data_IF_992795755054
#
_entry.id   IF_992795755054
#
_cell.length_a   1.000
_cell.length_b   1.000
_cell.length_c   1.000
_cell.angle_alpha   90.00
_cell.angle_beta   90.00
_cell.angle_gamma   90.00
#
_symmetry.space_group_name_H-M   'P 1'
#
loop_
_entity.id
_entity.type
_entity.pdbx_description
1 polymer ?
#
# COMPACT_ATOMS: atom_id res chain seq x y z
N UNK A 1 21.36 1.48 -9.31
CA UNK A 1 20.17 2.34 -9.59
C UNK A 1 19.75 3.28 -10.59
N UNK A 2 21.12 3.37 -11.35
CA UNK A 2 21.41 4.18 -12.74
C UNK A 2 20.75 3.74 -13.85
N UNK A 3 19.98 2.24 -13.72
CA UNK A 3 19.40 2.05 -14.92
C UNK A 3 18.12 1.93 -14.95
N UNK A 4 17.21 2.66 -13.93
CA UNK A 4 15.83 2.81 -13.19
C UNK A 4 15.09 4.18 -14.08
N UNK A 5 15.71 5.37 -13.64
CA UNK A 5 15.70 5.94 -14.14
C UNK A 5 15.88 6.65 -15.47
N UNK A 6 16.88 5.40 -16.23
CA UNK A 6 17.16 6.10 -17.47
C UNK A 6 15.90 5.45 -18.53
N UNK A 7 15.14 4.68 -18.38
CA UNK A 7 13.53 4.44 -18.88
C UNK A 7 12.86 5.76 -18.56
N UNK A 8 12.37 5.68 -20.02
CA UNK A 8 11.56 7.25 -20.60
C UNK A 8 10.11 7.32 -19.63
N UNK A 9 9.90 5.90 -19.25
CA UNK A 9 8.21 5.47 -18.72
C UNK A 9 8.54 5.84 -17.08
N UNK A 10 10.04 6.17 -16.64
CA UNK A 10 10.38 6.11 -15.00
C UNK A 10 10.62 7.96 -15.05
N UNK A 11 10.66 8.41 -15.82
CA UNK A 11 10.62 9.70 -16.03
C UNK A 11 9.35 10.26 -15.90
N UNK A 12 8.40 9.74 -16.67
CA UNK A 12 6.93 10.33 -17.15
C UNK A 12 6.07 10.06 -15.72
N UNK A 13 6.65 9.25 -14.67
CA UNK A 13 6.24 8.75 -13.34
C UNK A 13 6.50 9.52 -12.32
N UNK A 14 8.01 10.06 -12.25
CA UNK A 14 8.63 10.93 -11.57
C UNK A 14 7.93 12.36 -11.51
N UNK A 15 8.09 12.86 -12.69
CA UNK A 15 7.31 14.27 -12.88
C UNK A 15 6.17 14.37 -12.63
N UNK A 16 4.73 13.07 -12.88
CA UNK A 16 3.46 12.60 -12.82
C UNK A 16 3.51 12.87 -10.63
N UNK A 17 4.58 11.99 -10.43
CA UNK A 17 4.62 12.07 -8.47
C UNK A 17 5.13 13.35 -8.45
N UNK A 18 5.77 14.46 -8.74
CA UNK A 18 6.22 15.88 -8.47
C UNK A 18 4.89 16.49 -8.70
N UNK A 19 4.23 16.76 -9.54
CA UNK A 19 3.04 16.75 -9.96
C UNK A 19 2.19 16.89 -8.97
N UNK A 20 1.59 15.70 -8.72
CA UNK A 20 0.99 15.68 -7.49
C UNK A 20 1.14 16.25 -6.20
N UNK A 21 2.72 15.96 -5.73
CA UNK A 21 3.04 17.50 -4.59
C UNK A 21 2.83 18.67 -4.98
N UNK A 22 2.93 18.70 -6.02
CA UNK A 22 2.94 20.16 -6.16
C UNK A 22 1.17 20.63 -6.36
N UNK A 23 0.37 19.89 -6.73
CA UNK A 23 -1.11 20.36 -6.33
C UNK A 23 -1.28 19.86 -5.39
N UNK A 24 -0.60 19.34 -4.60
CA UNK A 24 -1.38 19.12 -2.95
C UNK A 24 -1.01 20.41 -2.10
N UNK A 25 0.47 21.04 -2.27
CA UNK A 25 0.78 21.81 -2.05
C UNK A 25 0.14 23.25 -2.28
N UNK A 26 -0.70 23.56 -3.63
CA UNK A 26 -0.68 24.47 -4.09
C UNK A 26 -2.08 24.28 -3.40
N UNK A 27 -3.15 23.15 -3.29
CA UNK A 27 -4.32 23.35 -2.94
C UNK A 27 -4.25 23.39 -1.22
N UNK A 28 -3.24 23.59 -0.38
CA UNK A 28 -2.95 24.20 0.63
C UNK A 28 -2.89 25.09 0.63
N UNK A 29 -2.36 26.42 0.20
CA UNK A 29 -2.43 27.61 -0.34
C UNK A 29 -3.91 27.96 -1.01
N UNK A 30 -4.60 27.92 -1.04
CA UNK A 30 -6.36 27.70 -1.59
C UNK A 30 -6.85 27.59 -0.84
N UNK A 31 -7.36 27.71 0.56
CA UNK A 31 -8.30 27.82 1.03
C UNK A 31 -9.22 29.11 1.22
N UNK A 32 -10.75 29.15 1.26
CA UNK A 32 -11.36 30.29 1.35
C UNK A 32 -12.45 29.94 2.45
N UNK A 33 -12.15 30.38 3.78
CA UNK A 33 -12.76 29.59 4.72
C UNK A 33 -14.33 29.52 4.44
N UNK A 34 -14.67 28.05 5.24
CA UNK A 34 -16.26 27.44 5.15
C UNK A 34 -16.97 27.07 3.68
N UNK A 35 -16.62 27.96 2.62
CA UNK A 35 -17.17 28.08 1.96
C UNK A 35 -16.36 26.59 0.20
N UNK A 36 -15.30 26.93 0.42
CA UNK A 36 -14.05 25.92 -0.78
C UNK A 36 -13.11 25.75 0.01
N UNK A 37 -13.19 24.15 -0.28
CA UNK A 37 -11.88 23.28 0.28
C UNK A 37 -11.34 23.12 -0.97
N UNK A 38 -11.20 23.29 -2.34
CA UNK A 38 -10.57 22.73 -3.58
C UNK A 38 -11.18 23.83 -4.58
N UNK A 39 -9.78 24.34 -5.59
CA UNK A 39 -10.14 25.33 -6.66
C UNK A 39 -11.34 24.99 -7.88
N UNK A 40 -11.44 23.31 -7.70
CA UNK A 40 -12.71 23.03 -8.35
C UNK A 40 -13.39 22.63 -7.47
N UNK A 41 -14.38 23.58 -7.11
CA UNK A 41 -15.07 24.12 -6.21
C UNK A 41 -16.81 23.40 -6.55
N UNK A 42 -16.90 22.82 -7.68
CA UNK A 42 -17.76 22.21 -8.07
C UNK A 42 -19.22 22.56 -9.02
N UNK A 43 -20.29 22.27 -9.42
CA UNK A 43 -21.40 23.07 -10.12
C UNK A 43 -22.42 23.81 -9.33
N UNK A 44 -21.50 24.98 -8.22
CA UNK A 44 -22.81 25.73 -7.66
C UNK A 44 -23.90 26.13 -8.69
N UNK A 45 -25.10 26.49 -8.25
CA UNK A 45 -26.25 27.57 -8.63
C UNK A 45 -25.07 28.47 -9.47
N UNK A 46 -25.70 29.33 -10.96
CA UNK A 46 -25.23 30.15 -11.15
C UNK A 46 -24.65 31.37 -10.19
N UNK A 47 -25.45 31.60 -9.44
CA UNK A 47 -24.94 33.02 -8.14
C UNK A 47 -24.12 32.51 -7.49
N UNK A 48 -24.31 31.41 -6.70
CA UNK A 48 -22.99 31.38 -5.70
C UNK A 48 -21.83 31.33 -6.73
N UNK A 49 -21.86 30.52 -8.00
CA UNK A 49 -20.74 30.21 -8.66
C UNK A 49 -20.07 32.08 -8.67
N UNK A 50 -21.09 32.73 -9.11
CA UNK A 50 -20.41 34.39 -8.76
C UNK A 50 -20.04 35.06 -7.75
N UNK A 51 -20.37 34.98 -6.91
CA UNK A 51 -20.43 34.99 -5.77
C UNK A 51 -18.77 34.72 -5.30
N UNK A 52 -18.20 33.36 -5.23
CA UNK A 52 -17.01 32.60 -4.91
C UNK A 52 -15.73 33.13 -6.03
N UNK A 53 -16.14 33.72 -7.37
CA UNK A 53 -15.12 34.08 -8.03
C UNK A 53 -14.79 35.65 -8.07
N UNK A 54 -16.13 36.35 -7.55
CA UNK A 54 -15.18 37.60 -6.45
C UNK A 54 -14.74 37.36 -5.33
N UNK A 55 -15.05 36.54 -4.23
CA UNK A 55 -14.25 36.36 -3.40
C UNK A 55 -12.69 35.66 -3.59
N UNK A 56 -12.29 35.02 -4.64
CA UNK A 56 -11.23 34.79 -4.94
C UNK A 56 -10.40 35.36 -5.85
N UNK A 57 -11.02 36.31 -6.36
CA UNK A 57 -10.39 38.09 -6.68
C UNK A 57 -10.44 38.72 -5.82
N UNK A 58 -10.83 38.78 -4.96
CA UNK A 58 -10.75 40.12 -3.94
C UNK A 58 -9.93 39.61 -2.54
N UNK A 59 -9.98 38.43 -2.21
CA UNK A 59 -8.59 37.97 -1.22
C UNK A 59 -7.50 37.54 -1.75
N UNK A 60 -7.11 37.57 -2.96
CA UNK A 60 -6.02 37.53 -3.71
C UNK A 60 -5.58 35.98 -3.94
N UNK A 61 -6.88 35.13 -4.07
CA UNK A 61 -6.20 33.89 -3.77
C UNK A 61 -6.36 33.10 -5.42
N UNK A 62 -6.40 34.20 -6.72
CA UNK A 62 -6.29 34.15 -7.98
C UNK A 62 -5.06 33.47 -8.69
N UNK A 63 -3.60 33.93 -7.68
CA UNK A 63 -2.53 32.70 -7.94
C UNK A 63 -2.44 31.60 -7.80
N UNK A 64 -2.50 30.89 -7.07
CA UNK A 64 -2.86 29.90 -6.66
C UNK A 64 -4.24 28.96 -7.19
N UNK A 65 -5.37 29.91 -7.73
CA UNK A 65 -6.41 29.55 -8.67
C UNK A 65 -5.97 28.90 -9.87
N UNK A 66 -5.26 29.96 -10.30
CA UNK A 66 -4.83 29.68 -11.85
C UNK A 66 -3.43 28.85 -11.77
N UNK A 67 -2.49 28.70 -10.84
CA UNK A 67 -1.72 27.78 -11.28
C UNK A 67 -2.14 26.29 -10.46
N UNK A 68 -3.23 26.33 -10.20
CA UNK A 68 -4.05 24.81 -10.13
C UNK A 68 -4.08 23.89 -11.59
N UNK A 69 -5.20 25.06 -11.96
CA UNK A 69 -5.71 24.40 -13.61
C UNK A 69 -4.21 24.43 -14.24
N UNK A 70 -3.18 24.99 -14.39
CA UNK A 70 -2.13 24.47 -14.96
C UNK A 70 -1.35 23.31 -14.54
N UNK A 71 -1.37 23.10 -13.23
CA UNK A 71 -0.93 22.12 -12.66
C UNK A 71 -1.16 20.69 -13.24
N UNK A 72 -3.10 20.59 -12.93
CA UNK A 72 -3.72 19.92 -13.01
C UNK A 72 -3.78 19.47 -14.74
N UNK A 73 -3.87 20.04 -15.53
CA UNK A 73 -3.74 19.94 -16.84
C UNK A 73 -2.41 19.04 -17.32
N UNK A 74 -1.08 19.43 -16.95
CA UNK A 74 -0.53 18.66 -17.23
C UNK A 74 0.00 17.43 -16.24
N UNK A 75 -0.71 17.50 -14.91
CA UNK A 75 -1.06 15.95 -14.18
C UNK A 75 -1.87 15.38 -15.16
N UNK A 76 -2.84 15.71 -15.52
CA UNK A 76 -3.39 14.84 -16.32
C UNK A 76 -2.89 14.18 -17.39
N UNK A 77 -2.15 14.90 -18.28
CA UNK A 77 -1.89 14.39 -19.45
C UNK A 77 -0.66 13.25 -19.17
N UNK A 78 0.33 13.37 -18.00
CA UNK A 78 1.26 12.36 -17.83
C UNK A 78 0.74 11.51 -17.21
N UNK A 79 -0.69 11.83 -16.59
CA UNK A 79 -1.46 9.87 -16.05
C UNK A 79 -2.06 9.66 -17.38
N UNK A 80 -2.51 10.17 -18.44
CA UNK A 80 -3.04 9.19 -19.65
C UNK A 80 -2.19 8.57 -20.31
N UNK A 81 -0.77 9.65 -20.29
CA UNK A 81 0.11 9.25 -21.24
C UNK A 81 0.67 7.73 -20.26
N UNK A 82 0.93 8.00 -19.09
CA UNK A 82 1.24 6.47 -17.93
C UNK A 82 0.43 5.21 -18.49
N UNK A 83 -0.77 5.33 -18.11
CA UNK A 83 -1.79 4.63 -18.52
C UNK A 83 -1.67 4.11 -20.00
N UNK A 84 -1.57 5.09 -20.83
CA UNK A 84 -1.38 4.54 -22.58
C UNK A 84 -0.02 3.58 -22.71
N UNK A 85 0.91 3.64 -22.19
CA UNK A 85 2.30 2.72 -22.11
C UNK A 85 1.81 1.67 -21.59
N UNK A 86 1.14 1.81 -20.57
CA UNK A 86 0.63 0.58 -19.50
C UNK A 86 -0.13 -0.22 -20.40
N UNK A 87 -1.60 -0.19 -21.14
CA UNK A 87 -2.13 -0.51 -21.88
C UNK A 87 -2.12 -1.18 -23.41
N UNK A 88 -0.51 -0.53 -23.69
CA UNK A 88 0.09 -0.53 -24.98
C UNK A 88 0.76 -1.95 -25.21
N UNK A 89 0.19 -2.67 -23.96
CA UNK A 89 0.64 -4.34 -23.77
C UNK A 89 -0.47 -4.95 -24.44
N UNK A 90 -1.78 -4.54 -24.86
CA UNK A 90 -3.14 -5.26 -24.76
C UNK A 90 -3.53 -4.91 -26.96
N UNK A 91 -2.26 -3.93 -27.79
CA UNK A 91 -2.13 -3.83 -28.90
C UNK A 91 -3.23 -4.74 -30.22
N UNK A 92 -2.20 -5.73 -29.78
CA UNK A 92 -2.65 -6.83 -30.50
C UNK A 92 -3.55 -7.80 -30.31
N UNK A 93 -4.26 -7.43 -29.21
CA UNK A 93 -5.75 -8.01 -29.13
C UNK A 93 -6.63 -6.87 -29.60
N UNK A 94 -7.41 -7.22 -31.28
CA UNK A 94 -8.89 -6.84 -31.90
C UNK A 94 -9.72 -7.14 -30.86
N UNK A 95 -10.34 -6.15 -30.00
CA UNK A 95 -12.01 -6.35 -29.52
C UNK A 95 -13.27 -6.20 -30.75
N UNK A 96 -12.91 -5.32 -31.45
CA UNK A 96 -14.41 -5.71 -32.48
C UNK A 96 -13.43 -4.76 -34.08
N UNK A 97 -14.35 -4.99 -34.97
CA UNK A 97 -14.04 -4.55 -36.03
C UNK A 97 -15.55 -4.13 -36.52
N UNK A 98 -15.26 -2.65 -37.55
CA UNK A 98 -16.11 -1.96 -37.86
C UNK A 98 -15.69 -1.28 -39.28
N UNK A 99 -16.63 -1.61 -40.31
CA UNK A 99 -16.42 -1.26 -41.65
C UNK A 99 -14.41 -1.37 -42.02
N UNK A 100 -14.20 -2.53 -41.62
CA UNK A 100 -13.29 -3.34 -42.13
C UNK A 100 -11.85 -2.69 -41.18
N UNK A 101 -12.39 -1.79 -40.17
CA UNK A 101 -11.07 -1.26 -39.14
C UNK A 101 -11.47 -2.12 -38.38
N UNK A 102 -10.36 -2.04 -37.61
CA UNK A 102 -9.95 -3.18 -36.54
C UNK A 102 -9.68 -2.14 -35.30
N UNK A 103 -10.66 -2.45 -33.83
CA UNK A 103 -10.34 -1.31 -33.22
C UNK A 103 -9.73 -2.23 -31.84
N UNK A 104 -8.78 -2.26 -31.55
CA UNK A 104 -7.79 -2.51 -29.98
C UNK A 104 -8.19 -1.68 -29.04
N UNK A 105 -8.52 -2.12 -27.85
CA UNK A 105 -8.42 -1.82 -26.40
C UNK A 105 -7.47 -0.38 -26.39
N UNK A 106 -6.39 -0.09 -26.68
CA UNK A 106 -5.72 0.81 -26.89
C UNK A 106 -6.23 2.36 -27.46
N UNK A 107 -6.79 1.81 -28.58
CA UNK A 107 -7.07 3.27 -30.02
C UNK A 107 -8.34 3.55 -28.89
N UNK A 108 -9.61 2.68 -28.23
CA UNK A 108 -10.82 3.12 -27.39
C UNK A 108 -10.32 3.59 -26.49
N UNK A 109 -9.45 3.45 -25.62
CA UNK A 109 -8.49 3.83 -24.63
C UNK A 109 -8.14 5.74 -24.38
N UNK A 110 -7.44 5.41 -25.80
CA UNK A 110 -6.50 6.95 -26.32
C UNK A 110 -7.91 7.61 -26.86
N UNK A 111 -8.48 7.35 -27.53
CA UNK A 111 -9.80 8.32 -28.16
C UNK A 111 -10.29 8.88 -26.82
N UNK A 112 -11.08 8.22 -26.49
CA UNK A 112 -11.84 8.66 -25.01
C UNK A 112 -10.78 9.12 -23.83
N UNK A 113 -10.05 9.09 -23.94
CA UNK A 113 -8.57 9.87 -22.82
C UNK A 113 -8.47 11.20 -23.09
N UNK A 114 -8.24 11.46 -24.66
CA UNK A 114 -7.81 12.46 -25.44
C UNK A 114 -8.69 13.44 -25.57
N UNK A 115 -10.44 12.67 -25.70
CA UNK A 115 -11.59 13.91 -25.52
C UNK A 115 -11.74 14.20 -24.06
N UNK A 116 -11.78 13.61 -23.38
CA UNK A 116 -11.61 13.50 -21.97
C UNK A 116 -11.04 14.77 -21.54
N UNK A 117 -9.20 14.75 -21.74
CA UNK A 117 -8.19 15.87 -21.53
C UNK A 117 -8.89 17.18 -22.62
N UNK A 118 -9.24 17.26 -23.20
CA UNK A 118 -9.81 18.53 -24.07
C UNK A 118 -11.18 18.80 -23.33
N UNK A 119 -12.01 18.28 -22.84
CA UNK A 119 -12.82 18.81 -21.68
C UNK A 119 -12.58 19.11 -20.91
N UNK A 120 -11.47 18.50 -20.07
CA UNK A 120 -10.50 18.78 -18.73
C UNK A 120 -9.91 20.31 -19.42
N UNK A 121 -9.20 20.54 -20.05
CA UNK A 121 -8.72 21.61 -20.46
C UNK A 121 -9.55 22.62 -20.70
N UNK A 122 -11.03 22.41 -21.69
CA UNK A 122 -11.78 24.18 -21.49
C UNK A 122 -12.71 23.82 -20.24
N UNK A 123 -12.62 22.99 -19.65
CA UNK A 123 -13.53 23.25 -18.04
C UNK A 123 -12.41 23.75 -17.04
N UNK A 124 -10.85 23.70 -17.14
CA UNK A 124 -10.17 24.52 -16.48
C UNK A 124 -10.32 26.29 -16.82
N UNK A 125 -10.53 25.87 -18.12
CA UNK A 125 -10.53 27.30 -18.99
C UNK A 125 -11.64 28.20 -18.39
N UNK A 126 -12.64 27.42 -18.34
CA UNK A 126 -14.14 28.25 -17.87
C UNK A 126 -14.28 28.54 -16.85
N UNK A 127 -13.15 27.84 -15.58
CA UNK A 127 -12.82 28.28 -14.51
C UNK A 127 -12.23 29.18 -14.61
N UNK A 128 -11.55 29.60 -15.09
CA UNK A 128 -10.47 30.55 -15.49
C UNK A 128 -11.19 32.27 -15.82
N UNK A 129 -12.13 31.99 -16.67
CA UNK A 129 -12.86 32.49 -17.42
C UNK A 129 -14.42 32.79 -16.37
N UNK A 130 -14.38 32.28 -15.28
CA UNK A 130 -15.67 32.33 -14.72
C UNK A 130 -16.73 32.31 -15.06
N UNK A 131 -17.04 31.21 -16.06
CA UNK A 131 -18.43 31.00 -17.19
C UNK A 131 -19.21 29.54 -16.37
N UNK A 132 -20.23 30.07 -15.67
CA UNK A 132 -21.34 28.64 -15.36
C UNK A 132 -21.46 28.12 -15.95
N UNK A 133 -22.37 28.44 -17.31
CA UNK A 133 -23.10 27.57 -18.30
C UNK A 133 -22.03 26.44 -19.22
N UNK A 134 -21.30 26.71 -19.34
CA UNK A 134 -20.11 25.74 -20.18
C UNK A 134 -19.91 25.18 -19.37
N UNK A 135 -19.62 25.36 -18.13
CA UNK A 135 -18.65 24.38 -16.93
C UNK A 135 -19.93 22.97 -16.99
N UNK A 136 -21.03 23.18 -16.50
CA UNK A 136 -21.99 21.99 -16.09
C UNK A 136 -21.80 20.52 -17.25
N UNK A 137 -21.97 21.58 -18.68
CA UNK A 137 -22.36 20.43 -19.73
C UNK A 137 -20.85 19.58 -20.04
N UNK A 138 -19.62 20.88 -19.75
CA UNK A 138 -18.44 20.03 -20.21
C UNK A 138 -17.94 19.61 -19.39
N UNK A 139 -18.19 19.31 -18.21
CA UNK A 139 -17.72 18.56 -16.94
C UNK A 139 -18.37 17.10 -16.90
N UNK A 140 -19.52 17.07 -17.30
CA UNK A 140 -20.27 16.03 -17.22
C UNK A 140 -20.06 15.15 -18.74
N UNK A 141 -19.58 15.61 -19.92
CA UNK A 141 -18.91 14.79 -21.00
C UNK A 141 -17.85 14.81 -20.86
N UNK A 142 -16.71 15.66 -19.87
CA UNK A 142 -15.93 15.01 -18.82
C UNK A 142 -15.47 13.20 -18.14
N UNK A 143 -16.68 13.69 -17.40
CA UNK A 143 -16.67 12.48 -16.56
C UNK A 143 -16.83 11.08 -17.41
N UNK A 144 -18.11 11.01 -18.44
CA UNK A 144 -18.20 10.45 -19.07
C UNK A 144 -16.79 9.43 -19.76
N UNK A 145 -16.12 10.49 -20.70
CA UNK A 145 -15.27 9.99 -21.24
C UNK A 145 -13.67 9.71 -20.11
N UNK A 146 -13.64 9.84 -19.58
CA UNK A 146 -12.96 9.29 -18.14
C UNK A 146 -13.52 7.81 -17.67
N UNK A 147 -14.78 7.79 -17.27
CA UNK A 147 -15.42 6.93 -17.29
C UNK A 147 -14.88 5.79 -18.33
N UNK A 148 -15.25 6.01 -19.23
CA UNK A 148 -14.73 5.05 -20.42
C UNK A 148 -13.16 4.45 -20.97
N UNK A 149 -12.49 5.72 -20.53
CA UNK A 149 -11.03 5.37 -20.57
C UNK A 149 -10.99 4.62 -19.31
N UNK A 150 -10.80 4.80 -17.86
CA UNK A 150 -10.93 3.60 -16.91
C UNK A 150 -11.40 2.69 -16.98
N UNK A 151 -12.74 2.34 -17.63
CA UNK A 151 -13.14 1.03 -18.10
C UNK A 151 -12.08 0.37 -18.32
N UNK A 152 -11.56 0.84 -19.79
CA UNK A 152 -10.40 0.17 -20.53
C UNK A 152 -9.34 -0.20 -19.55
N UNK A 153 -8.92 0.89 -18.61
CA UNK A 153 -7.64 0.44 -18.11
C UNK A 153 -8.17 -0.82 -16.93
N UNK A 154 -9.44 -0.80 -16.33
CA UNK A 154 -9.47 -1.67 -15.29
C UNK A 154 -9.75 -3.25 -16.65
N UNK A 155 -10.07 -2.98 -17.67
CA UNK A 155 -10.71 -4.44 -18.08
C UNK A 155 -8.85 -4.99 -18.95
N UNK A 156 -7.88 -4.27 -18.80
CA UNK A 156 -6.36 -4.44 -19.06
C UNK A 156 -6.05 -4.84 -17.72
N UNK A 157 -6.34 -4.18 -16.19
CA UNK A 157 -6.18 -4.79 -15.38
C UNK A 157 -6.81 -6.44 -15.08
N UNK A 158 -7.68 -6.44 -15.14
CA UNK A 158 -8.50 -7.90 -15.04
C UNK A 158 -7.36 -9.17 -15.95
N UNK A 159 -7.74 -8.41 -17.26
CA UNK A 159 -6.87 -9.28 -18.57
C UNK A 159 -5.45 -9.84 -18.05
N UNK A 160 -4.56 -8.74 -17.22
CA UNK A 160 -3.39 -8.93 -17.14
C UNK A 160 -2.97 -9.44 -16.12
N UNK A 161 -3.53 -9.22 -15.00
CA UNK A 161 -3.08 -9.47 -13.66
C UNK A 161 -3.81 -10.48 -12.81
N UNK A 162 -5.64 -10.14 -12.80
CA UNK A 162 -6.74 -11.19 -12.13
C UNK A 162 -6.81 -12.42 -13.26
N UNK A 163 -7.27 -12.27 -14.27
CA UNK A 163 -7.83 -13.57 -15.02
C UNK A 163 -6.83 -14.53 -14.80
N UNK A 164 -5.55 -14.50 -15.42
CA UNK A 164 -4.48 -15.20 -15.46
C UNK A 164 -4.29 -15.94 -14.32
N UNK A 165 -4.41 -15.28 -13.04
CA UNK A 165 -4.02 -15.81 -12.19
C UNK A 165 -5.82 -16.05 -10.91
N UNK A 166 -6.79 -15.82 -11.43
CA UNK A 166 -7.89 -16.35 -10.60
C UNK A 166 -7.89 -17.17 -9.79
N UNK A 167 -7.04 -18.58 -10.12
CA UNK A 167 -7.39 -19.22 -9.42
C UNK A 167 -6.44 -19.23 -7.53
N UNK A 168 -5.30 -18.63 -8.13
CA UNK A 168 -4.39 -18.05 -6.89
C UNK A 168 -5.22 -17.20 -6.18
N UNK A 169 -5.84 -16.06 -6.87
CA UNK A 169 -6.28 -15.15 -6.73
C UNK A 169 -7.83 -15.83 -5.51
N UNK A 170 -8.63 -16.87 -6.13
CA UNK A 170 -9.55 -17.30 -4.99
C UNK A 170 -9.14 -17.97 -3.62
N UNK A 171 -8.39 -18.78 -4.02
CA UNK A 171 -7.55 -19.67 -2.95
C UNK A 171 -7.06 -18.74 -2.01
N UNK A 172 -6.33 -17.42 -1.80
CA UNK A 172 -6.17 -16.82 -1.44
C UNK A 172 -7.44 -16.23 -0.48
N UNK A 173 -8.11 -15.18 -1.36
CA UNK A 173 -9.16 -15.54 -0.49
C UNK A 173 -10.22 -15.90 0.29
N UNK A 174 -10.00 -17.71 -0.06
CA UNK A 174 -10.46 -18.74 0.65
C UNK A 174 -10.03 -18.83 1.60
N UNK A 175 -8.51 -18.72 2.00
CA UNK A 175 -7.55 -19.36 2.79
C UNK A 175 -7.38 -17.89 3.42
N UNK A 176 -7.59 -17.14 3.57
CA UNK A 176 -7.60 -15.61 3.98
C UNK A 176 -9.04 -15.11 4.98
N UNK A 177 -10.07 -15.63 4.49
CA UNK A 177 -11.26 -15.50 4.66
C UNK A 177 -11.80 -15.26 6.40
N UNK A 178 -11.00 -15.64 7.13
CA UNK A 178 -10.66 -15.26 8.45
C UNK A 178 -10.13 -13.98 9.01
N UNK A 179 -9.26 -13.88 8.46
CA UNK A 179 -7.98 -12.90 8.19
C UNK A 179 -8.77 -11.69 7.45
N UNK A 180 -9.78 -11.92 6.74
CA UNK A 180 -9.89 -10.12 5.53
C UNK A 180 -11.05 -9.65 6.53
N UNK A 181 -12.31 -10.81 7.00
CA UNK A 181 -13.78 -10.31 7.94
C UNK A 181 -12.73 -9.39 9.18
N UNK A 182 -11.84 -10.29 9.65
CA UNK A 182 -11.44 -9.43 10.88
C UNK A 182 -11.57 -8.16 10.69
N UNK A 183 -10.05 -7.93 9.33
CA UNK A 183 -9.55 -6.77 9.11
C UNK A 183 -10.93 -5.50 8.81
N UNK A 184 -11.88 -6.13 7.53
CA UNK A 184 -13.07 -5.38 7.65
C UNK A 184 -13.62 -5.23 9.16
N UNK A 185 -14.10 -5.68 9.84
CA UNK A 185 -14.69 -5.77 11.46
C UNK A 185 -13.93 -4.31 12.00
N UNK A 186 -12.24 -4.89 12.42
CA UNK A 186 -11.88 -3.35 12.90
C UNK A 186 -12.05 -2.27 11.77
N UNK A 187 -11.78 -2.02 10.72
CA UNK A 187 -12.16 -1.15 10.08
C UNK A 187 -13.60 -0.54 10.15
N UNK A 188 -14.58 -1.58 9.69
CA UNK A 188 -16.12 -1.39 9.66
C UNK A 188 -16.50 -0.09 11.49
N UNK A 189 -15.94 -1.16 12.60
CA UNK A 189 -15.97 -0.83 13.27
C UNK A 189 -15.65 0.43 13.81
N UNK A 190 -14.52 0.82 13.70
CA UNK A 190 -14.01 2.13 13.88
C UNK A 190 -14.08 3.09 13.44
N UNK A 191 -14.74 3.18 11.76
CA UNK A 191 -14.57 3.92 10.79
C UNK A 191 -16.36 4.28 10.59
N UNK A 192 -16.94 3.41 10.69
CA UNK A 192 -18.39 3.29 10.46
C UNK A 192 -19.51 3.77 11.89
N UNK A 193 -19.06 3.18 12.70
CA UNK A 193 -19.62 4.23 14.33
C UNK A 193 -19.46 5.57 14.76
N UNK A 194 -20.82 6.36 15.09
CA UNK A 194 -20.39 7.18 15.15
C UNK A 194 -19.77 7.64 16.43
N UNK A 195 -19.44 6.83 17.33
CA UNK A 195 -18.79 7.10 18.24
C UNK A 195 -17.04 6.46 18.15
N UNK A 196 -16.85 5.80 17.03
CA UNK A 196 -15.59 5.08 16.88
C UNK A 196 -14.24 6.29 16.84
N UNK A 197 -14.22 7.55 16.55
CA UNK A 197 -13.23 8.59 16.35
C UNK A 197 -13.41 9.22 17.85
N UNK A 198 -14.68 9.31 18.46
CA UNK A 198 -14.39 9.64 20.25
C UNK A 198 -13.79 7.63 21.32
N UNK A 199 -13.94 7.16 20.40
CA UNK A 199 -13.05 6.00 21.39
C UNK A 199 -11.57 5.88 20.94
N UNK A 200 -11.05 6.82 19.85
CA UNK A 200 -9.88 6.27 19.17
C UNK A 200 -9.16 7.43 20.10
N UNK A 201 -9.89 9.08 20.44
CA UNK A 201 -9.35 9.73 21.04
C UNK A 201 -9.10 9.61 22.27
N UNK A 202 -10.24 8.76 23.52
CA UNK A 202 -10.41 8.06 24.49
C UNK A 202 -9.01 7.60 24.81
N UNK A 203 -8.85 6.44 23.94
CA UNK A 203 -7.58 5.11 23.92
C UNK A 203 -6.26 6.67 23.96
N UNK A 204 -6.14 7.52 23.50
CA UNK A 204 -4.81 8.59 23.04
C UNK A 204 -4.75 9.60 24.59
N UNK A 205 -6.28 9.43 25.50
CA UNK A 205 -6.25 10.17 26.75
C UNK A 205 -4.37 9.28 27.99
N UNK A 206 -4.62 7.81 27.64
CA UNK A 206 -3.93 6.80 28.43
C UNK A 206 -2.47 6.81 27.53
N UNK A 207 -1.35 6.79 28.15
CA UNK A 207 -0.20 6.66 27.46
C UNK A 207 0.16 4.98 27.33
N UNK A 208 -0.64 4.08 29.14
CA UNK A 208 -0.61 3.16 28.64
C UNK A 208 -1.15 2.22 27.79
N UNK A 209 -2.39 2.86 27.39
CA UNK A 209 -3.27 2.53 26.45
C UNK A 209 -2.71 2.71 24.79
N UNK A 210 -1.74 3.39 24.24
CA UNK A 210 -1.20 3.57 23.29
C UNK A 210 -0.18 2.13 23.06
N UNK A 211 0.26 2.44 24.17
CA UNK A 211 1.57 1.18 24.26
C UNK A 211 0.66 -0.41 24.23
N UNK A 212 -0.16 -0.48 24.71
CA UNK A 212 -0.90 -1.65 25.00
C UNK A 212 -2.04 -1.85 23.19
N UNK A 213 -1.67 -0.61 22.39
CA UNK A 213 -2.98 -0.34 20.89
C UNK A 213 -1.51 -0.71 20.33
N UNK A 214 -0.19 -0.36 20.68
CA UNK A 214 0.63 -1.13 19.38
C UNK A 214 1.30 -2.35 19.61
N UNK A 215 1.44 -2.46 20.27
CA UNK A 215 2.25 -3.70 21.02
C UNK A 215 0.96 -4.82 20.65
N UNK A 216 -0.40 -4.63 20.37
CA UNK A 216 -1.70 -5.21 20.17
C UNK A 216 -1.42 -5.52 18.43
N UNK A 217 -1.82 -4.19 18.22
CA UNK A 217 -1.34 -4.05 16.59
C UNK A 217 -0.52 -4.70 15.94
N UNK A 218 0.55 -5.05 16.34
CA UNK A 218 2.48 -5.43 16.23
C UNK A 218 1.74 -7.17 16.16
N UNK A 219 0.91 -7.80 17.09
CA UNK A 219 0.92 -8.93 16.89
C UNK A 219 -0.32 -9.21 16.12
N UNK A 220 -1.51 -8.88 16.06
CA UNK A 220 -2.29 -8.88 15.77
C UNK A 220 -1.85 -9.28 13.80
N UNK A 221 -1.07 -8.26 13.37
CA UNK A 221 -0.11 -7.72 12.10
C UNK A 221 0.07 -10.03 11.65
N UNK A 222 1.13 -9.65 12.68
CA UNK A 222 1.62 -11.40 12.25
C UNK A 222 0.68 -12.16 12.61
N UNK A 223 -0.35 -12.23 13.36
CA UNK A 223 -1.17 -13.58 13.31
C UNK A 223 -1.93 -13.46 11.80
N UNK A 224 -2.47 -12.21 11.27
CA UNK A 224 -3.52 -12.06 10.72
C UNK A 224 -2.41 -12.64 9.22
N UNK A 225 -1.61 -12.35 9.33
CA UNK A 225 -0.67 -12.62 7.80
C UNK A 225 -0.04 -13.90 7.58
N UNK A 226 -0.12 -14.91 9.02
CA UNK A 226 0.60 -16.12 8.72
C UNK A 226 -0.71 -17.41 9.14
N UNK A 227 -1.92 -16.75 10.25
CA UNK A 227 -3.01 -17.76 10.10
C UNK A 227 -3.46 -18.41 8.80
N UNK A 228 -3.29 -17.46 7.55
CA UNK A 228 -4.08 -18.52 6.32
C UNK A 228 -3.01 -19.15 5.47
N UNK A 229 -1.83 -19.62 6.42
CA UNK A 229 -0.86 -20.33 5.73
C UNK A 229 -1.22 -21.98 6.32
N UNK A 230 -2.18 -21.97 7.43
CA UNK A 230 -2.70 -22.74 8.49
C UNK A 230 -3.55 -23.29 8.01
N UNK A 231 -4.42 -22.64 7.05
CA UNK A 231 -5.84 -23.11 6.22
C UNK A 231 -5.40 -23.60 5.17
N UNK A 232 -4.57 -23.00 4.38
CA UNK A 232 -3.78 -23.29 2.94
C UNK A 232 -3.14 -24.84 3.31
N UNK A 233 -2.19 -24.53 4.16
CA UNK A 233 -2.16 -26.83 4.45
C UNK A 233 -3.16 -27.53 4.62
N UNK A 234 -4.61 -27.52 5.70
CA UNK A 234 -5.18 -28.09 6.07
C UNK A 234 -5.83 -27.95 4.62
N UNK A 235 -6.05 -27.28 3.66
CA UNK A 235 -7.11 -27.60 2.44
C UNK A 235 -6.09 -28.11 1.24
N UNK A 236 -5.03 -27.82 1.21
CA UNK A 236 -4.07 -28.03 0.24
C UNK A 236 -2.89 -28.93 0.27
N UNK A 237 -2.85 -28.79 1.62
CA UNK A 237 -1.55 -29.33 1.89
C UNK A 237 -1.40 -31.44 1.76
N UNK A 238 -0.73 -32.05 1.40
CA UNK A 238 -0.80 -33.20 1.69
C UNK A 238 0.21 -33.60 2.89
N UNK A 239 -0.14 -34.56 3.99
CA UNK A 239 0.56 -35.31 4.32
C UNK A 239 1.88 -35.58 3.97
N UNK A 240 2.14 -36.28 2.69
CA UNK A 240 3.41 -36.47 2.27
C UNK A 240 3.93 -35.35 1.61
N UNK A 241 3.88 -34.32 1.95
CA UNK A 241 4.64 -32.98 1.49
C UNK A 241 5.10 -32.10 3.10
N UNK A 242 3.97 -32.15 3.63
CA UNK A 242 4.39 -30.98 5.03
C UNK A 242 3.90 -31.93 6.18
N UNK A 243 4.57 -31.53 7.35
CA UNK A 243 4.01 -32.19 8.64
C UNK A 243 4.40 -31.30 9.37
N UNK A 244 3.23 -31.21 10.51
CA UNK A 244 2.70 -30.45 11.88
C UNK A 244 3.66 -31.04 12.69
N UNK A 245 4.94 -30.15 13.25
CA UNK A 245 5.02 -30.82 14.56
C UNK A 245 4.61 -29.89 15.55
N UNK A 246 5.02 -30.51 16.85
CA UNK A 246 4.69 -29.81 18.30
C UNK A 246 5.72 -30.05 19.04
N UNK A 247 6.94 -29.31 19.69
CA UNK A 247 7.24 -29.62 20.86
C UNK A 247 7.09 -30.61 21.79
N UNK A 248 7.68 -31.88 21.93
CA UNK A 248 7.12 -32.54 22.17
C UNK A 248 7.22 -32.80 24.01
N UNK A 249 8.16 -31.72 24.60
CA UNK A 249 8.41 -30.80 25.75
C UNK A 249 7.77 -29.91 25.92
N UNK A 250 6.20 -29.25 26.81
CA UNK A 250 6.01 -28.03 27.00
C UNK A 250 7.04 -27.22 27.89
N UNK A 251 7.21 -26.73 27.06
CA UNK A 251 7.95 -25.25 28.24
C UNK A 251 7.37 -23.99 28.70
N UNK A 252 7.05 -24.06 29.70
CA UNK A 252 6.12 -23.58 30.49
C UNK A 252 5.51 -21.82 30.11
N UNK A 253 6.81 -21.49 29.87
CA UNK A 253 6.54 -20.38 29.78
C UNK A 253 7.38 -19.34 28.17
N UNK A 254 6.33 -18.48 27.97
CA UNK A 254 6.57 -18.28 27.09
C UNK A 254 6.33 -18.65 25.02
N UNK A 255 5.51 -19.75 25.20
CA UNK A 255 6.14 -20.50 24.14
C UNK A 255 5.22 -21.52 24.14
N UNK A 256 3.47 -21.18 23.81
CA UNK A 256 2.29 -22.28 23.59
C UNK A 256 2.67 -22.85 22.57
N UNK A 257 2.70 -24.16 22.87
CA UNK A 257 2.86 -25.36 22.08
C UNK A 257 3.15 -25.25 20.40
N UNK A 258 3.78 -24.51 19.90
CA UNK A 258 3.98 -23.96 18.70
C UNK A 258 4.08 -25.18 17.74
N UNK A 259 2.71 -24.89 16.67
CA UNK A 259 2.71 -25.97 15.62
C UNK A 259 3.12 -25.39 14.55
N UNK A 260 4.18 -25.91 14.38
CA UNK A 260 5.09 -25.74 13.05
C UNK A 260 5.24 -26.68 12.20
N UNK A 261 5.47 -26.23 11.04
CA UNK A 261 5.42 -26.87 9.96
C UNK A 261 6.73 -26.92 9.03
N UNK A 262 6.62 -28.11 8.60
CA UNK A 262 8.20 -28.69 8.01
C UNK A 262 7.86 -29.51 6.84
N UNK A 263 8.95 -29.48 5.61
CA UNK A 263 8.70 -30.00 4.28
C UNK A 263 9.12 -31.69 4.93
N UNK A 264 8.98 -32.61 4.16
CA UNK A 264 8.67 -33.81 4.60
C UNK A 264 10.16 -34.26 3.47
N UNK A 265 9.74 -34.09 1.92
CA UNK A 265 10.82 -34.17 1.15
C UNK A 265 10.77 -33.04 -0.19
N UNK A 266 12.04 -33.06 -0.92
CA UNK A 266 11.72 -32.25 -2.00
C UNK A 266 10.59 -33.05 -3.31
N UNK A 267 9.95 -32.26 -3.18
CA UNK A 267 8.53 -33.37 -4.36
C UNK A 267 8.81 -32.36 -5.62
N UNK A 268 8.77 -32.35 -6.60
CA UNK A 268 8.38 -32.01 -7.84
C UNK A 268 8.03 -30.92 -7.62
N UNK A 269 7.90 -29.86 -8.00
CA UNK A 269 7.59 -28.42 -7.69
C UNK A 269 5.57 -28.69 -8.25
N UNK A 270 5.69 -29.24 -9.64
CA UNK A 270 4.18 -29.63 -10.03
C UNK A 270 3.01 -30.42 -8.96
N UNK A 271 3.87 -31.30 -7.75
CA UNK A 271 3.18 -31.85 -7.04
C UNK A 271 2.73 -31.03 -5.88
N UNK A 272 3.88 -29.85 -5.38
CA UNK A 272 4.14 -28.85 -4.76
C UNK A 272 2.25 -28.19 -4.59
N UNK A 273 0.96 -28.47 -4.52
CA UNK A 273 -0.15 -27.90 -4.86
C UNK A 273 -0.56 -26.88 -3.99
N UNK A 274 0.35 -27.11 -2.59
CA UNK A 274 0.98 -25.98 -1.29
C UNK A 274 1.84 -24.93 -1.87
N UNK A 275 2.12 -23.43 -1.30
CA UNK A 275 3.32 -23.04 -1.48
C UNK A 275 3.56 -21.89 -2.65
N UNK A 276 2.22 -21.82 -3.25
CA UNK A 276 2.47 -20.87 -4.50
C UNK A 276 2.79 -19.52 -4.15
N UNK A 277 3.76 -18.77 -5.20
CA UNK A 277 4.18 -17.38 -4.81
C UNK A 277 3.40 -16.82 -4.85
N UNK A 278 2.37 -16.56 -5.59
CA UNK A 278 1.65 -15.13 -5.80
C UNK A 278 1.02 -15.60 -4.46
N UNK A 279 -0.26 -16.59 -3.97
CA UNK A 279 -0.99 -16.69 -2.96
C UNK A 279 -0.01 -16.02 -1.25
N UNK A 280 1.32 -16.58 -1.61
CA UNK A 280 2.52 -16.27 -0.39
C UNK A 280 2.65 -15.27 -0.12
N UNK A 281 2.95 -14.36 -1.12
CA UNK A 281 3.00 -12.55 -1.50
C UNK A 281 1.48 -11.69 -0.47
N UNK A 282 0.17 -12.54 -1.48
CA UNK A 282 -0.97 -11.54 -0.62
C UNK A 282 -1.21 -11.74 0.27
N UNK A 283 -0.73 -13.02 1.19
CA UNK A 283 -0.92 -13.34 2.52
C UNK A 283 -0.32 -12.51 3.15
N UNK A 284 1.05 -11.89 2.68
CA UNK A 284 2.17 -11.56 3.55
C UNK A 284 1.56 -10.18 3.44
N UNK A 285 1.05 -9.45 2.53
CA UNK A 285 0.31 -8.48 2.26
C UNK A 285 -1.14 -8.04 3.21
N UNK A 286 -1.78 -8.91 4.06
CA UNK A 286 -2.80 -8.70 4.77
C UNK A 286 -2.21 -7.75 6.07
N UNK A 287 -0.57 -8.08 6.59
CA UNK A 287 -0.75 -7.42 7.07
C UNK A 287 0.05 -5.78 7.30
N UNK A 288 0.08 -5.63 6.31
CA UNK A 288 0.23 -4.10 5.66
C UNK A 288 -0.93 -3.63 5.20
N UNK A 289 -2.36 -4.33 5.24
CA UNK A 289 -3.73 -3.41 4.85
C UNK A 289 -4.25 -3.35 6.39
N UNK A 290 -3.80 -4.17 6.79
CA UNK A 290 -4.02 -4.17 8.48
C UNK A 290 -3.57 -2.24 9.16
N UNK A 291 -2.30 -2.31 9.14
CA UNK A 291 -1.40 -1.09 8.85
C UNK A 291 -2.81 0.30 8.18
N UNK A 292 -2.73 -0.09 7.38
CA UNK A 292 -3.36 0.78 6.20
C UNK A 292 -4.64 0.88 6.17
N UNK A 293 -5.50 0.40 6.90
CA UNK A 293 -6.50 0.51 7.24
C UNK A 293 -6.63 1.52 8.96
N UNK A 294 -5.57 1.08 9.78
CA UNK A 294 -5.44 2.10 10.96
C UNK A 294 -4.55 3.43 10.27
N UNK A 295 -4.01 3.28 9.69
CA UNK A 295 -3.62 4.99 8.92
C UNK A 295 -4.77 5.78 8.61
N UNK A 296 -5.53 5.06 7.71
CA UNK A 296 -7.07 5.41 7.15
C UNK A 296 -8.22 6.08 8.17
N UNK A 297 -8.10 5.23 9.57
CA UNK A 297 -8.64 5.50 11.04
C UNK A 297 -7.80 6.57 11.40
N UNK A 298 -7.11 6.37 11.96
CA UNK A 298 -6.36 8.00 12.21
C UNK A 298 -6.15 9.45 11.43
N UNK A 299 -6.05 9.11 10.18
CA UNK A 299 -6.12 10.59 9.42
C UNK A 299 -7.79 11.05 9.53
N UNK A 300 -8.63 10.42 8.94
CA UNK A 300 -10.29 10.66 8.90
C UNK A 300 -10.59 11.31 10.32
N UNK A 301 -10.01 10.41 11.44
CA UNK A 301 -10.15 11.10 12.72
C UNK A 301 -9.47 12.67 13.09
N UNK A 302 -8.45 12.51 13.11
CA UNK A 302 -7.58 13.98 12.79
C UNK A 302 -8.65 14.74 11.83
N UNK A 303 -8.71 14.19 11.34
CA UNK A 303 -9.12 15.64 9.89
C UNK A 303 -10.64 15.66 10.16
N UNK A 304 -11.32 15.42 10.95
CA UNK A 304 -12.55 15.74 11.99
C UNK A 304 -12.20 16.20 12.78
N UNK A 305 -11.68 16.02 13.98
CA UNK A 305 -11.11 16.65 15.25
C UNK A 305 -10.38 17.55 15.02
N UNK A 306 -9.43 18.08 14.52
CA UNK A 306 -8.85 19.05 13.92
C UNK A 306 -9.32 20.07 13.36
N UNK A 307 -10.39 19.95 11.98
CA UNK A 307 -10.91 20.02 11.13
C UNK A 307 -9.96 20.67 10.12
N UNK A 308 -8.97 19.30 9.88
CA UNK A 308 -8.49 19.45 8.60
C UNK A 308 -8.87 18.89 7.66
N UNK A 309 -9.02 19.40 6.53
CA UNK A 309 -9.48 18.64 5.24
C UNK A 309 -8.57 17.82 4.65
N UNK A 310 -8.24 16.56 5.28
CA UNK A 310 -7.74 15.44 4.70
C UNK A 310 -8.25 14.52 3.97
N UNK A 311 -7.93 14.08 2.38
CA UNK A 311 -8.55 12.97 2.48
C UNK A 311 -7.67 11.35 2.38
N UNK A 312 -8.25 11.33 3.68
CA UNK A 312 -7.64 9.96 4.76
C UNK A 312 -7.45 8.76 3.42
N UNK A 313 -8.55 8.90 2.82
CA UNK A 313 -8.59 7.44 1.80
C UNK A 313 -7.58 7.91 0.48
N UNK A 314 -7.57 8.60 0.01
CA UNK A 314 -6.38 8.88 -1.10
C UNK A 314 -5.44 8.44 -0.63
N UNK A 315 -4.80 9.13 1.15
CA UNK A 315 -3.56 9.24 1.67
C UNK A 315 -3.05 8.03 2.24
N UNK A 316 -4.12 6.97 2.58
CA UNK A 316 -3.96 5.27 2.99
C UNK A 316 -3.90 4.60 1.63
N UNK A 317 -4.17 5.13 0.02
CA UNK A 317 -4.49 4.33 -0.92
C UNK A 317 -2.81 4.65 -1.42
N UNK A 318 -1.88 5.97 -1.13
CA UNK A 318 -0.92 6.35 -1.69
C UNK A 318 0.39 5.57 -0.36
N UNK A 319 0.21 5.47 0.31
CA UNK A 319 0.31 4.48 1.70
C UNK A 319 0.75 3.02 1.29
N UNK A 320 -0.49 2.88 0.92
CA UNK A 320 -0.33 1.10 0.49
C UNK A 320 0.28 0.84 -1.07
N UNK A 321 0.21 1.41 -1.65
CA UNK A 321 1.09 1.27 -3.26
C UNK A 321 2.56 1.18 -2.86
N UNK A 322 3.10 2.75 -1.70
CA UNK A 322 4.39 2.97 -1.84
C UNK A 322 4.73 1.50 -0.99
N UNK A 323 4.37 1.02 -0.02
CA UNK A 323 3.99 0.03 0.65
C UNK A 323 4.62 -1.22 0.23
N UNK A 324 3.80 -1.73 -0.86
CA UNK A 324 3.45 -2.83 -1.97
C UNK A 324 4.74 -2.89 -2.67
N UNK A 325 5.05 -1.30 -3.19
CA UNK A 325 6.58 -1.38 -4.06
C UNK A 325 7.75 -1.42 -3.10
N UNK A 326 7.51 -1.25 -2.28
CA UNK A 326 9.27 -1.28 -1.08
C UNK A 326 8.76 -2.76 -1.16
N UNK A 327 7.87 -3.45 -0.30
CA UNK A 327 7.73 -4.93 -0.45
C UNK A 327 8.12 -5.96 -1.56
N UNK A 328 7.80 -5.51 -2.66
CA UNK A 328 8.24 -6.03 -3.97
C UNK A 328 9.75 -6.20 -4.09
N UNK A 329 9.73 -4.86 -3.70
CA UNK A 329 11.78 -4.30 -4.10
C UNK A 329 12.48 -5.79 -3.48
N UNK A 330 12.28 -5.05 -2.26
CA UNK A 330 12.91 -5.96 -1.07
C UNK A 330 12.73 -7.97 -1.24
N UNK A 331 11.48 -7.81 -1.28
CA UNK A 331 10.69 -9.32 -1.71
C UNK A 331 11.93 -10.11 -3.30
N UNK A 332 11.65 -9.23 -3.72
CA UNK A 332 13.11 -9.46 -5.28
C UNK A 332 14.33 -9.99 -4.57
N UNK A 333 15.08 -9.01 -3.82
CA UNK A 333 16.05 -9.00 -3.45
C UNK A 333 16.28 -10.37 -2.00
N UNK A 334 15.41 -11.00 -1.85
CA UNK A 334 15.32 -12.33 -0.72
C UNK A 334 15.03 -13.21 -1.91
N UNK A 335 14.71 -12.91 -2.77
CA UNK A 335 14.09 -13.78 -3.84
C UNK A 335 15.73 -14.17 -4.64
N UNK A 336 16.32 -13.38 -5.09
CA UNK A 336 17.78 -14.08 -5.50
C UNK A 336 18.60 -14.03 -3.99
N UNK A 337 18.56 -13.95 -3.07
CA UNK A 337 19.58 -14.41 -2.27
C UNK A 337 19.35 -15.87 -1.52
N UNK A 338 17.79 -16.13 -1.86
CA UNK A 338 17.66 -17.81 -1.89
C UNK A 338 18.04 -18.44 -2.90
N UNK A 339 18.24 -17.63 -4.17
CA UNK A 339 18.45 -18.30 -5.15
C UNK A 339 20.29 -18.53 -5.25
N UNK A 340 20.93 -17.58 -5.24
CA UNK A 340 22.48 -17.88 -4.78
C UNK A 340 22.78 -18.90 -4.05
N UNK A 341 21.78 -18.80 -2.62
CA UNK A 341 22.22 -19.99 -1.74
C UNK A 341 21.72 -21.14 -1.62
N UNK A 342 20.57 -21.57 -2.41
CA UNK A 342 19.81 -22.54 -2.61
C UNK A 342 20.69 -23.32 -3.83
N UNK A 343 21.32 -22.53 -5.55
CA UNK A 343 21.48 -22.78 -6.64
C UNK A 343 23.31 -23.23 -6.07
N UNK A 344 23.42 -24.98 -6.70
CA UNK A 344 24.37 -25.15 -6.91
C UNK A 344 25.96 -24.58 -7.76
N UNK A 345 24.77 -23.57 -8.64
CA UNK A 345 25.64 -23.49 -9.98
C UNK A 345 26.35 -22.18 -9.48
N UNK A 346 26.41 -21.06 -8.58
CA UNK A 346 26.93 -20.22 -7.91
C UNK A 346 28.66 -20.63 -7.19
N UNK A 347 29.47 -19.73 -7.08
CA UNK A 347 30.34 -20.29 -6.46
C UNK A 347 30.97 -20.20 -5.18
N UNK A 348 31.42 -20.90 -4.51
CA UNK A 348 31.58 -20.55 -3.14
C UNK A 348 31.51 -19.16 -2.23
N UNK A 349 32.43 -18.45 -3.49
CA UNK A 349 33.17 -16.83 -3.41
C UNK A 349 31.25 -15.89 -3.64
N UNK A 350 30.60 -16.49 -4.44
CA UNK A 350 29.40 -15.23 -4.43
C UNK A 350 28.44 -15.70 -3.50
N UNK A 351 28.73 -17.31 -2.86
CA UNK A 351 27.69 -17.83 -1.96
C UNK A 351 27.96 -16.57 -0.40
N UNK A 352 29.21 -16.79 -0.24
CA UNK A 352 30.42 -15.82 0.99
C UNK A 352 29.53 -14.28 1.20
N UNK A 353 29.94 -13.44 0.02
CA UNK A 353 29.60 -12.18 -0.84
C UNK A 353 28.26 -12.29 -0.16
N UNK A 354 27.08 -12.82 -0.67
CA UNK A 354 26.33 -13.06 -0.30
C UNK A 354 25.81 -13.16 1.09
N UNK A 355 26.06 -14.33 1.68
CA UNK A 355 26.25 -14.24 3.47
C UNK A 355 26.31 -13.08 4.36
N UNK A 356 27.85 -12.61 3.37
CA UNK A 356 27.90 -11.27 3.71
C UNK A 356 27.20 -9.66 4.01
N UNK A 357 26.51 -9.84 2.73
CA UNK A 357 25.48 -8.92 2.96
C UNK A 357 24.38 -9.05 3.70
N UNK A 358 23.67 -10.42 3.63
CA UNK A 358 22.59 -10.58 4.54
C UNK A 358 22.90 -10.59 6.05
N UNK A 359 23.81 -10.41 6.42
CA UNK A 359 24.41 -10.94 7.54
C UNK A 359 24.50 -9.25 8.06
N UNK A 360 25.26 -8.48 7.43
CA UNK A 360 25.07 -7.12 7.26
C UNK A 360 23.34 -5.89 7.57
N UNK A 361 22.51 -6.26 6.63
CA UNK A 361 21.69 -6.49 6.15
C UNK A 361 20.75 -6.29 7.69
N UNK A 362 20.88 -7.61 8.53
CA UNK A 362 19.96 -8.40 9.47
C UNK A 362 20.27 -7.63 10.36
N UNK A 363 21.94 -7.64 10.83
CA UNK A 363 22.40 -7.01 11.81
C UNK A 363 21.81 -5.55 12.39
N UNK A 364 21.01 -5.06 11.39
CA UNK A 364 20.05 -3.79 11.67
C UNK A 364 19.20 -3.84 12.22
N UNK A 365 18.92 -4.85 12.21
CA UNK A 365 16.89 -5.45 12.66
C UNK A 365 17.02 -5.14 13.91
N UNK A 366 17.77 -5.61 15.60
CA UNK A 366 17.19 -5.16 16.79
C UNK A 366 17.10 -3.81 16.89
N UNK A 367 18.45 -2.61 15.99
CA UNK A 367 18.15 -1.40 16.30
C UNK A 367 17.06 -0.93 15.54
N UNK A 368 16.79 -1.10 13.99
CA UNK A 368 15.36 -0.96 14.04
C UNK A 368 14.00 -1.19 14.93
N UNK A 369 14.25 -2.13 15.30
CA UNK A 369 12.91 -3.03 16.25
C UNK A 369 13.31 -1.40 17.19
N UNK A 370 14.50 -1.62 18.17
CA UNK A 370 14.34 -0.74 19.13
C UNK A 370 14.13 0.59 19.07
N UNK A 371 14.25 1.20 17.66
CA UNK A 371 14.04 2.70 17.36
C UNK A 371 12.60 2.59 17.46
N UNK A 372 11.77 1.50 16.39
CA UNK A 372 10.26 1.71 16.59
C UNK A 372 9.66 1.43 17.93
N UNK A 373 10.02 0.92 18.93
CA UNK A 373 9.42 0.97 20.00
C UNK A 373 9.97 2.30 21.07
N UNK A 374 11.28 2.79 20.80
CA UNK A 374 11.15 4.05 21.09
C UNK A 374 10.59 4.98 21.22
N UNK A 375 10.14 4.94 19.42
CA UNK A 375 8.97 5.91 19.00
C UNK A 375 7.19 5.57 19.44
N UNK A 376 6.81 4.14 20.10
CA UNK A 376 6.11 3.83 20.72
C UNK A 376 5.78 4.93 22.16
N UNK A 377 7.01 4.89 22.66
CA UNK A 377 7.00 5.04 24.49
C UNK A 377 7.03 6.49 24.08
N UNK A 378 7.81 7.22 23.08
CA UNK A 378 7.89 8.88 22.77
C UNK A 378 6.08 9.30 22.47
N UNK A 379 5.40 8.39 21.62
CA UNK A 379 3.93 9.01 21.33
C UNK A 379 3.22 8.96 22.31
N UNK A 380 3.20 7.72 23.71
CA UNK A 380 2.57 7.38 24.55
C UNK A 380 3.13 8.68 25.78
N UNK A 381 4.61 9.24 25.80
CA UNK A 381 4.83 10.20 26.84
C UNK A 381 4.33 11.52 26.02
N UNK A 382 4.42 11.88 24.83
CA UNK A 382 3.41 12.89 24.26
C UNK A 382 1.74 13.45 25.12
N UNK A 383 1.24 11.81 24.60
CA UNK A 383 -0.42 11.44 24.42
C UNK A 383 -0.61 11.57 26.21
N UNK A 384 0.31 11.34 27.27
CA UNK A 384 0.00 11.60 28.14
C UNK A 384 0.41 12.39 28.77
N UNK A 385 1.33 13.50 28.85
CA UNK A 385 1.23 15.08 29.09
C UNK A 385 -0.19 15.83 28.63
N UNK A 386 -0.03 16.34 30.08
CA UNK A 386 -1.38 17.58 30.08
C UNK A 386 -1.09 18.06 28.71
N UNK A 387 -0.14 19.05 28.65
CA UNK A 387 -0.01 19.92 27.68
C UNK A 387 -0.22 19.76 26.37
N UNK A 388 -0.29 17.95 26.39
CA UNK A 388 -0.45 18.08 24.39
C UNK A 388 -1.81 16.71 24.37
N UNK A 389 -2.07 16.05 25.62
CA UNK A 389 -3.34 14.97 25.06
C UNK A 389 -3.33 14.43 23.47
N UNK A 390 -4.31 14.64 23.10
CA UNK A 390 -5.05 14.81 21.40
C UNK A 390 -4.71 16.07 20.97
N UNK A 391 -3.61 15.94 20.51
CA UNK A 391 -3.18 17.21 19.18
C UNK A 391 -2.73 16.82 18.17
N UNK A 392 -2.79 18.24 17.57
CA UNK A 392 -2.32 17.31 15.83
C UNK A 392 -0.39 17.16 15.99
N UNK A 393 -0.14 16.96 17.30
CA UNK A 393 1.28 16.74 17.60
C UNK A 393 1.16 15.09 17.87
N UNK A 394 0.94 14.67 18.54
CA UNK A 394 0.29 13.46 19.10
C UNK A 394 -0.10 12.49 18.13
N UNK A 395 -1.06 13.47 17.11
CA UNK A 395 -1.58 12.40 16.03
C UNK A 395 -0.03 12.40 15.00
N UNK A 396 0.49 13.22 14.69
CA UNK A 396 1.56 13.39 13.71
C UNK A 396 2.97 12.07 14.01
N UNK A 397 2.60 12.01 15.23
CA UNK A 397 3.79 11.20 16.04
C UNK A 397 2.72 9.51 16.21
N UNK A 398 2.17 9.49 16.16
CA UNK A 398 1.04 8.30 15.97
C UNK A 398 1.38 8.30 14.15
N UNK A 399 1.17 8.59 13.40
CA UNK A 399 1.51 8.16 12.16
C UNK A 399 2.93 7.95 12.36
N UNK A 400 3.71 8.51 11.98
CA UNK A 400 5.01 8.16 12.45
C UNK A 400 5.35 7.10 13.20
N UNK A 401 4.86 6.30 14.12
CA UNK A 401 4.98 5.27 14.63
C UNK A 401 4.46 3.85 13.96
N UNK A 402 3.33 4.10 13.03
CA UNK A 402 2.31 3.56 12.30
C UNK A 402 3.46 3.60 11.40
N UNK A 403 4.27 4.07 10.96
CA UNK A 403 5.02 3.94 9.67
C UNK A 403 5.65 3.66 9.91
N UNK A 404 6.67 3.25 10.74
CA UNK A 404 7.69 2.69 11.56
C UNK A 404 7.75 1.34 11.83
N UNK A 405 6.26 0.87 12.55
CA UNK A 405 5.98 -0.28 13.06
C UNK A 405 5.58 -1.30 11.83
N UNK A 406 4.64 -0.41 10.68
CA UNK A 406 4.83 -1.31 9.33
C UNK A 406 5.99 -1.82 8.56
N UNK A 407 6.95 -0.86 8.29
CA UNK A 407 8.02 -1.32 7.96
C UNK A 407 8.73 -2.04 8.62
N UNK A 408 9.05 -1.98 10.22
CA UNK A 408 9.49 -3.30 11.13
C UNK A 408 8.54 -4.72 11.01
N UNK A 409 7.41 -4.65 10.32
CA UNK A 409 6.35 -5.81 10.42
C UNK A 409 7.15 -6.32 8.79
N UNK A 410 7.29 -5.53 7.53
CA UNK A 410 7.99 -5.99 6.24
C UNK A 410 9.34 -6.36 6.12
N UNK A 411 10.09 -5.64 7.23
CA UNK A 411 11.29 -5.88 7.56
C UNK A 411 11.61 -7.37 8.08
N UNK A 412 11.24 -7.17 9.07
CA UNK A 412 10.72 -9.02 9.89
C UNK A 412 10.36 -10.09 8.96
N UNK A 413 9.24 -10.03 8.08
CA UNK A 413 8.85 -10.94 7.16
C UNK A 413 9.43 -10.93 5.97
N UNK A 414 10.43 -10.02 5.90
CA UNK A 414 11.72 -10.39 4.59
C UNK A 414 12.73 -11.39 5.32
N UNK A 415 13.23 -10.92 6.67
CA UNK A 415 14.31 -11.08 7.32
C UNK A 415 14.16 -12.51 8.07
N UNK A 416 13.09 -12.77 8.90
CA UNK A 416 12.60 -13.98 9.61
C UNK A 416 14.00 -15.19 9.40
N UNK A 417 13.78 -15.50 8.24
CA UNK A 417 14.55 -16.73 7.63
C UNK A 417 16.00 -16.56 7.78
N UNK A 418 16.78 -15.56 7.80
CA UNK A 418 18.39 -15.23 8.19
C UNK A 418 18.73 -14.69 9.21
N UNK A 419 17.48 -14.99 10.43
CA UNK A 419 17.71 -14.17 11.75
C UNK A 419 18.75 -15.69 12.18
N UNK A 420 18.68 -16.67 11.78
CA UNK A 420 19.78 -17.90 11.35
C UNK A 420 21.57 -17.18 11.65
N UNK A 421 21.62 -16.33 10.59
CA UNK A 421 23.02 -16.23 10.40
C UNK A 421 23.66 -14.96 11.64
N UNK A 422 22.90 -14.38 12.17
CA UNK A 422 23.11 -13.49 13.22
C UNK A 422 22.73 -13.91 14.48
N UNK A 423 21.99 -13.79 15.24
CA UNK A 423 21.84 -15.15 16.06
C UNK A 423 21.61 -16.07 16.34
N UNK A 424 22.46 -16.57 16.43
CA UNK A 424 23.53 -17.92 16.18
C UNK A 424 23.85 -18.29 17.84
N UNK A 425 23.13 -19.30 18.69
CA UNK A 425 23.57 -19.34 19.90
C UNK A 425 24.44 -21.10 19.54
N UNK A 426 25.31 -21.15 20.01
CA UNK A 426 25.46 -22.18 20.03
C UNK A 426 24.90 -23.73 20.39
N UNK A 427 24.27 -23.84 21.69
CA UNK A 427 23.28 -24.54 21.82
C UNK A 427 22.25 -24.96 21.02
N UNK A 428 21.74 -24.17 19.86
CA UNK A 428 20.95 -24.26 18.55
C UNK A 428 21.59 -25.39 17.72
N UNK A 429 22.97 -24.59 17.72
CA UNK A 429 23.57 -25.99 16.83
C UNK A 429 23.60 -27.92 17.01
N UNK A 430 23.70 -27.52 18.72
CA UNK A 430 23.39 -29.09 19.54
C UNK A 430 21.93 -29.73 19.47
N UNK A 431 21.28 -28.48 19.43
CA UNK A 431 19.60 -29.34 19.85
C UNK A 431 19.07 -29.25 18.33
N UNK A 432 19.21 -29.09 17.34
CA UNK A 432 18.78 -28.76 15.96
C UNK A 432 19.96 -28.86 14.88
N UNK A 433 21.14 -29.30 14.70
CA UNK A 433 22.06 -29.91 13.64
C UNK A 433 22.19 -29.93 12.56
N UNK A 434 21.01 -30.25 12.37
CA UNK A 434 20.15 -30.44 10.54
C UNK A 434 19.87 -28.83 10.24
N UNK A 435 19.85 -27.53 10.39
CA UNK A 435 19.79 -26.43 10.60
C UNK A 435 21.07 -25.94 10.77
N UNK A 436 22.34 -26.51 10.59
CA UNK A 436 23.46 -25.80 10.58
C UNK A 436 24.79 -26.76 9.54
N UNK A 437 24.44 -27.63 8.96
CA UNK A 437 24.52 -28.18 8.49
C UNK A 437 25.53 -27.60 7.06
N UNK A 438 26.74 -27.06 6.73
CA UNK A 438 27.05 -26.89 5.14
C UNK A 438 25.66 -27.15 4.02
N UNK A 439 25.15 -28.11 3.98
CA UNK A 439 24.19 -28.53 2.70
C UNK A 439 22.86 -28.08 3.62
N UNK A 440 22.40 -27.78 4.56
CA UNK A 440 20.75 -27.45 5.06
C UNK A 440 20.56 -26.08 4.77
N UNK A 441 19.99 -26.28 3.80
CA UNK A 441 18.85 -24.88 2.78
C UNK A 441 18.11 -24.63 3.90
#
# INVERSE_FOLDING_TARGET
>A
MQNWLTKWVNKIFVIWLLLTIAILINNSFFYINEYISHPQHGQFEELVFVNISQIIETEGKMTPYVLFFILDAFWALSLIILIAIVIRSLTEDVLFAVMGKKYNLYNIYLTFAIFGYICDLIEGLLYILFDPLGLVIISKLKVLFYAVALLCFVYWLLQKYLIPNLKDFLRFVETSLLSLVFILLVYGLVSLMPQGGTLVVEMFNSGGNIILFFGLLTFLTIIISHYPVYVDIWRYGNNKCVKLGMPKKPKPILGFNIIYYYPVKKFPEEEQKFNRPLVKKMRRSLGILLYVAIFNIFLGVGGRFFEVNINATAVSVAILVVTLIIYNRYGKRYDNWKEILSNGEYTEEEQRKTVQLIVRYVRFFPWYFMISTVFVFITAAFAQAESFGWSRITLVLSLITLGLQMFLYVYFKICRTYFKYVFFYPKMQENKPEMFRKNTK
#
